data_IF_450420974058
#
_entry.id   IF_450420974058
#
_cell.length_a   1.000
_cell.length_b   1.000
_cell.length_c   1.000
_cell.angle_alpha   90.00
_cell.angle_beta   90.00
_cell.angle_gamma   90.00
#
_symmetry.space_group_name_H-M   'P 1'
#
loop_
_entity.id
_entity.type
_entity.pdbx_description
1 polymer ?
#
# COMPACT_ATOMS: atom_id res chain seq x y z
N UNK A 1 29.11 18.25 64.34
CA UNK A 1 27.89 18.73 64.05
C UNK A 1 27.48 18.17 62.59
N UNK A 2 26.76 17.23 62.52
CA UNK A 2 26.85 16.66 60.90
C UNK A 2 25.69 17.88 60.01
N UNK A 3 26.47 18.62 59.10
CA UNK A 3 25.31 19.35 58.25
C UNK A 3 24.89 18.70 57.30
N UNK A 4 23.34 18.49 57.35
CA UNK A 4 22.58 17.57 55.75
C UNK A 4 22.55 18.85 54.60
N UNK A 5 23.20 18.07 53.87
CA UNK A 5 22.56 19.05 52.17
C UNK A 5 21.50 18.49 52.10
N UNK A 6 20.57 19.34 51.80
CA UNK A 6 19.09 18.67 51.12
C UNK A 6 19.43 19.29 49.61
N UNK A 7 19.15 18.24 48.95
CA UNK A 7 19.60 18.37 47.44
C UNK A 7 17.64 18.74 47.10
N UNK A 8 17.03 20.00 46.19
CA UNK A 8 16.84 20.34 45.81
C UNK A 8 16.57 20.11 44.80
N UNK A 9 15.13 19.03 44.06
CA UNK A 9 14.80 18.29 42.82
C UNK A 9 13.83 19.31 42.62
N UNK A 10 14.26 19.83 41.21
CA UNK A 10 13.58 20.90 40.47
C UNK A 10 12.98 20.01 38.97
N UNK A 11 11.59 19.76 39.47
CA UNK A 11 10.82 19.24 38.79
C UNK A 11 10.82 19.99 37.54
N UNK A 12 11.13 19.67 36.69
CA UNK A 12 10.26 20.71 35.17
C UNK A 12 9.89 20.00 34.72
N UNK A 13 8.28 20.14 34.71
CA UNK A 13 7.10 19.84 34.31
C UNK A 13 7.30 20.60 32.88
N UNK A 14 7.64 19.55 32.18
CA UNK A 14 7.46 20.17 29.99
C UNK A 14 6.40 19.61 30.00
N UNK A 15 4.81 20.91 30.09
CA UNK A 15 3.64 20.72 29.62
C UNK A 15 3.64 20.66 28.25
N UNK A 16 3.52 19.06 27.73
CA UNK A 16 3.16 19.33 26.49
C UNK A 16 1.41 19.84 26.52
N UNK A 17 1.41 20.92 25.84
CA UNK A 17 0.58 21.47 25.22
C UNK A 17 0.47 20.41 24.17
N UNK A 18 -0.55 19.62 24.32
CA UNK A 18 -1.34 18.59 23.35
C UNK A 18 -2.64 19.74 22.51
N UNK A 19 -2.14 20.51 21.92
CA UNK A 19 -3.13 21.04 20.70
C UNK A 19 -3.80 19.75 20.62
N UNK A 20 -5.78 19.47 20.95
CA UNK A 20 -6.34 18.53 20.47
C UNK A 20 -6.31 19.39 19.23
N UNK A 21 -5.96 18.80 18.16
CA UNK A 21 -6.71 19.00 16.64
C UNK A 21 -7.85 18.10 16.85
N UNK A 22 -8.63 18.45 16.69
CA UNK A 22 -9.98 17.17 16.70
C UNK A 22 -9.30 16.56 15.34
N UNK A 23 -9.05 15.32 14.91
CA UNK A 23 -9.09 14.83 13.75
C UNK A 23 -10.55 15.19 12.71
N UNK A 24 -10.06 16.01 11.97
CA UNK A 24 -10.72 16.23 10.79
C UNK A 24 -12.25 14.88 10.37
N UNK A 25 -13.37 15.15 11.19
CA UNK A 25 -14.28 14.48 10.47
C UNK A 25 -14.48 13.66 9.59
N UNK A 26 -15.72 13.10 8.95
CA UNK A 26 -16.07 12.77 7.65
C UNK A 26 -16.72 14.45 6.93
N UNK A 27 -15.34 14.85 6.29
CA UNK A 27 -15.82 16.39 5.31
C UNK A 27 -16.08 15.81 4.43
N UNK A 28 -16.82 16.45 3.29
CA UNK A 28 -17.03 16.86 1.75
C UNK A 28 -15.91 16.43 1.22
N UNK A 29 -15.53 15.85 0.11
CA UNK A 29 -14.65 15.78 -0.57
C UNK A 29 -14.49 17.12 -1.66
N UNK A 30 -13.65 17.63 -1.31
CA UNK A 30 -13.18 18.93 -2.31
C UNK A 30 -13.15 18.30 -3.95
N UNK A 31 -13.85 19.45 -4.86
CA UNK A 31 -13.84 18.78 -6.24
C UNK A 31 -11.69 19.13 -6.76
N UNK A 32 -12.14 17.95 -7.48
CA UNK A 32 -10.89 17.83 -7.90
C UNK A 32 -10.98 17.54 -10.00
N UNK A 33 -9.93 17.27 -9.85
CA UNK A 33 -9.64 16.93 -11.63
C UNK A 33 -8.07 16.53 -11.80
N UNK A 34 -7.98 14.83 -11.65
CA UNK A 34 -6.70 14.38 -11.51
C UNK A 34 -6.39 13.81 -13.05
N UNK A 35 -5.30 14.38 -13.46
CA UNK A 35 -5.15 14.30 -15.04
C UNK A 35 -3.88 14.68 -14.92
N UNK A 36 -2.50 14.01 -16.27
CA UNK A 36 -1.46 14.04 -16.33
C UNK A 36 -1.11 15.62 -17.06
N UNK A 37 -0.12 16.90 -16.45
CA UNK A 37 0.04 18.29 -17.06
C UNK A 37 1.56 18.18 -16.62
N UNK A 38 1.83 19.49 -17.46
CA UNK A 38 3.27 19.79 -17.75
C UNK A 38 4.02 20.06 -15.55
N UNK A 39 2.73 20.31 -14.45
CA UNK A 39 3.17 20.80 -13.30
C UNK A 39 2.75 18.82 -12.45
N UNK A 40 2.62 18.07 -13.20
CA UNK A 40 2.07 17.12 -12.44
C UNK A 40 2.04 16.07 -13.44
N UNK A 41 2.49 14.74 -12.78
CA UNK A 41 2.87 13.31 -13.77
C UNK A 41 2.38 12.22 -13.42
N UNK A 42 2.01 11.12 -13.57
CA UNK A 42 1.57 10.01 -13.09
C UNK A 42 2.94 9.26 -13.33
N UNK A 43 2.76 8.45 -11.73
CA UNK A 43 4.04 7.66 -11.72
C UNK A 43 3.54 6.39 -11.01
N UNK A 44 3.89 5.57 -12.01
CA UNK A 44 3.46 4.06 -11.13
C UNK A 44 4.32 3.54 -10.24
N UNK A 45 3.89 2.74 -9.23
CA UNK A 45 4.92 2.86 -8.20
C UNK A 45 4.21 1.03 -7.52
N UNK A 46 4.77 0.22 -6.89
CA UNK A 46 5.00 -1.06 -5.75
C UNK A 46 5.18 -0.39 -4.17
N UNK A 47 4.13 -0.44 -3.40
CA UNK A 47 4.04 -0.36 -2.33
C UNK A 47 4.31 -1.61 -1.11
N UNK A 48 4.77 -2.67 -1.66
CA UNK A 48 4.98 -4.00 -0.81
C UNK A 48 5.55 -5.07 -1.70
N UNK A 49 7.29 -5.33 -1.35
CA UNK A 49 7.56 -6.03 -1.40
C UNK A 49 8.74 -6.68 -1.20
N UNK A 50 9.24 -7.90 -1.20
CA UNK A 50 10.15 -8.88 -0.69
C UNK A 50 11.59 -9.42 -0.94
N UNK A 51 12.36 -9.59 -0.07
CA UNK A 51 13.17 -9.93 -0.61
C UNK A 51 14.61 -10.96 -0.11
N UNK A 52 15.90 -11.37 -0.46
CA UNK A 52 16.28 -12.01 0.64
C UNK A 52 16.66 -11.65 2.01
N UNK A 53 16.57 -10.09 2.09
CA UNK A 53 16.55 -9.80 3.48
C UNK A 53 15.68 -9.98 4.52
N UNK A 54 14.45 -10.74 4.15
CA UNK A 54 13.22 -11.60 4.74
C UNK A 54 13.39 -12.73 4.04
N UNK A 55 12.08 -13.08 3.67
CA UNK A 55 11.95 -14.08 2.90
C UNK A 55 11.14 -13.95 0.94
N UNK A 56 11.89 -12.92 0.34
CA UNK A 56 11.84 -13.39 -0.93
C UNK A 56 12.69 -13.91 -1.27
N UNK A 57 12.86 -14.49 -3.13
CA UNK A 57 13.66 -15.17 -3.51
C UNK A 57 14.61 -14.51 -4.34
N UNK A 58 14.91 -13.23 -4.07
CA UNK A 58 15.88 -12.68 -4.79
C UNK A 58 16.64 -11.47 -4.19
N UNK A 59 17.54 -10.92 -4.78
CA UNK A 59 18.64 -9.93 -4.22
C UNK A 59 18.15 -8.54 -4.98
N UNK A 60 18.07 -7.62 -3.23
CA UNK A 60 17.58 -6.39 -3.98
C UNK A 60 18.11 -5.56 -4.95
N UNK A 61 18.95 -5.87 -6.02
CA UNK A 61 19.54 -5.49 -7.06
C UNK A 61 18.90 -5.60 -8.02
N UNK A 62 18.60 -7.02 -8.20
CA UNK A 62 18.11 -8.08 -9.08
C UNK A 62 16.31 -7.49 -8.97
N UNK A 63 16.01 -7.15 -7.79
CA UNK A 63 14.33 -6.90 -7.71
C UNK A 63 14.38 -5.47 -8.15
N UNK A 64 14.94 -4.34 -7.43
CA UNK A 64 15.65 -2.62 -8.16
C UNK A 64 15.43 -2.70 -9.75
N UNK A 65 15.96 -3.49 -10.22
CA UNK A 65 16.27 -4.17 -12.09
C UNK A 65 14.95 -4.23 -12.67
N UNK A 66 14.64 -5.22 -11.91
CA UNK A 66 12.96 -5.66 -12.67
C UNK A 66 12.23 -4.80 -12.64
N UNK A 67 11.50 -4.16 -11.64
CA UNK A 67 10.76 -2.76 -11.52
C UNK A 67 11.18 -1.43 -12.70
N UNK A 68 12.46 -1.86 -12.76
CA UNK A 68 13.33 -0.53 -13.58
C UNK A 68 12.94 -0.75 -14.45
N UNK A 69 12.95 -2.08 -15.40
CA UNK A 69 12.78 -2.57 -16.40
C UNK A 69 10.72 -2.51 -17.18
N UNK A 70 10.47 -2.55 -15.93
CA UNK A 70 8.90 -3.12 -16.37
C UNK A 70 7.98 -1.52 -15.87
N UNK A 71 8.27 -0.36 -16.60
CA UNK A 71 7.34 0.51 -16.43
C UNK A 71 7.80 1.41 -14.77
N UNK A 72 8.17 0.94 -13.69
CA UNK A 72 7.54 1.39 -12.88
C UNK A 72 8.51 2.44 -12.31
N UNK A 73 7.94 3.91 -11.97
CA UNK A 73 8.67 5.07 -11.78
C UNK A 73 9.02 4.89 -9.91
N UNK A 74 8.46 3.80 -9.05
CA UNK A 74 8.95 4.11 -7.45
C UNK A 74 8.56 2.22 -7.13
N UNK A 75 9.31 2.10 -6.37
CA UNK A 75 9.25 0.61 -5.53
C UNK A 75 9.42 0.45 -4.12
N UNK A 76 8.68 0.52 -2.96
CA UNK A 76 9.72 0.32 -1.97
C UNK A 76 9.68 -1.30 -0.86
N UNK A 77 10.83 -1.05 -0.34
CA UNK A 77 11.11 -2.47 -0.31
C UNK A 77 10.73 -2.71 0.94
N UNK A 78 9.87 -3.22 1.82
CA UNK A 78 9.33 -3.82 2.93
C UNK A 78 9.14 -5.12 3.21
N UNK A 79 10.58 -5.37 3.56
CA UNK A 79 11.19 -7.07 3.74
C UNK A 79 10.72 -7.48 5.54
N UNK A 80 10.53 -8.38 6.10
CA UNK A 80 9.35 -8.56 7.20
C UNK A 80 10.18 -8.44 8.52
N UNK A 81 10.09 -7.33 9.04
CA UNK A 81 10.55 -6.86 10.30
C UNK A 81 12.03 -6.75 10.13
N UNK A 82 13.13 -6.02 9.13
CA UNK A 82 14.07 -5.91 9.53
C UNK A 82 14.18 -4.51 8.24
N UNK A 83 15.36 -3.85 8.39
CA UNK A 83 15.90 -2.86 7.26
C UNK A 83 17.12 -3.62 6.93
N UNK A 84 17.09 -3.05 5.74
CA UNK A 84 18.43 -3.90 4.76
C UNK A 84 19.31 -2.39 5.05
N UNK A 85 19.98 -2.50 6.36
CA UNK A 85 20.70 -1.18 6.78
C UNK A 85 22.25 -1.89 7.21
N UNK A 86 22.38 -2.86 7.27
CA UNK A 86 23.70 -3.73 7.92
C UNK A 86 24.43 -4.76 7.44
N UNK A 87 25.54 -4.90 7.51
CA UNK A 87 26.39 -6.12 6.63
C UNK A 87 25.72 -7.31 7.21
N UNK A 88 25.42 -8.03 6.04
CA UNK A 88 24.73 -9.35 6.10
C UNK A 88 25.06 -10.24 5.09
N UNK A 89 25.55 -11.44 5.43
CA UNK A 89 25.96 -12.64 4.47
C UNK A 89 24.73 -13.63 4.38
N UNK A 90 24.89 -14.25 3.20
CA UNK A 90 23.65 -15.29 2.60
C UNK A 90 24.27 -16.34 1.82
N UNK A 91 24.33 -17.68 2.67
CA UNK A 91 24.90 -19.19 2.35
C UNK A 91 23.92 -18.90 1.19
N UNK A 92 24.56 -19.40 -0.42
CA UNK A 92 23.70 -19.32 -1.86
C UNK A 92 23.29 -20.75 -1.82
N UNK A 93 23.22 -21.51 -1.53
CA UNK A 93 22.70 -22.98 -1.47
C UNK A 93 21.51 -23.46 -0.40
N UNK A 94 21.12 -22.48 0.32
CA UNK A 94 20.41 -22.57 1.69
C UNK A 94 19.23 -21.39 1.87
N UNK A 95 19.67 -20.12 0.77
CA UNK A 95 18.27 -19.32 0.76
C UNK A 95 17.54 -19.52 -0.15
N UNK A 96 16.58 -19.01 -0.24
CA UNK A 96 15.10 -18.99 -1.05
C UNK A 96 15.26 -18.95 -2.79
N UNK A 97 16.22 -18.30 -2.85
CA UNK A 97 16.95 -17.76 -4.63
C UNK A 97 17.26 -18.63 -5.41
N UNK A 98 18.62 -19.66 -4.26
CA UNK A 98 19.64 -20.74 -4.53
C UNK A 98 20.44 -20.09 -5.59
N UNK A 99 21.04 -21.14 -6.33
CA UNK A 99 21.89 -20.42 -7.36
C UNK A 99 21.07 -19.97 -8.68
N UNK A 100 19.95 -20.28 -8.74
CA UNK A 100 19.50 -19.41 -10.06
C UNK A 100 19.26 -17.79 -9.57
N UNK A 101 19.28 -17.74 -8.37
CA UNK A 101 18.94 -16.35 -7.91
C UNK A 101 20.27 -15.68 -8.04
N UNK A 102 21.50 -16.71 -7.71
CA UNK A 102 22.72 -15.78 -7.50
C UNK A 102 23.75 -15.95 -8.71
N UNK A 103 23.06 -16.84 -9.83
CA UNK A 103 23.45 -16.84 -11.80
C UNK A 103 22.85 -15.27 -11.87
N UNK A 104 21.86 -15.20 -11.96
CA UNK A 104 21.13 -14.46 -12.19
C UNK A 104 21.32 -12.87 -11.52
N UNK A 105 21.85 -13.11 -10.51
CA UNK A 105 22.84 -11.51 -9.69
C UNK A 105 24.33 -11.43 -11.00
N UNK A 106 24.49 -12.75 -11.20
CA UNK A 106 26.19 -12.88 -11.78
C UNK A 106 26.15 -12.34 -12.92
N UNK A 107 24.73 -12.55 -13.59
CA UNK A 107 24.72 -12.11 -15.13
C UNK A 107 24.68 -10.53 -14.81
N UNK A 108 23.82 -10.09 -13.98
CA UNK A 108 22.65 -8.61 -13.94
C UNK A 108 24.32 -7.57 -14.32
N UNK A 109 24.98 -8.05 -12.46
CA UNK A 109 26.08 -7.02 -11.58
C UNK A 109 27.22 -8.11 -11.62
N UNK A 110 28.03 -8.30 -13.13
CA UNK A 110 29.22 -9.27 -12.57
C UNK A 110 30.30 -8.18 -11.61
N UNK A 111 30.18 -7.16 -11.51
CA UNK A 111 31.36 -6.11 -10.94
C UNK A 111 30.62 -5.82 -9.47
N UNK A 112 29.69 -6.49 -9.20
CA UNK A 112 29.28 -5.78 -7.84
C UNK A 112 28.92 -6.82 -7.16
N UNK A 113 29.71 -7.68 -6.77
CA UNK A 113 29.24 -9.06 -5.76
C UNK A 113 30.53 -9.72 -5.26
N UNK A 114 30.09 -9.62 -3.77
CA UNK A 114 30.97 -10.14 -2.89
C UNK A 114 30.58 -11.30 -2.09
N UNK A 115 31.71 -11.92 -2.46
CA UNK A 115 31.51 -13.60 -2.16
C UNK A 115 32.31 -13.99 -1.05
N UNK A 116 32.37 -14.93 -0.04
CA UNK A 116 33.05 -15.56 0.95
C UNK A 116 32.79 -16.97 0.98
N UNK A 117 33.97 -17.99 1.43
CA UNK A 117 33.24 -19.13 2.31
C UNK A 117 33.69 -19.49 3.17
N UNK A 118 32.50 -19.85 4.08
CA UNK A 118 32.47 -19.69 5.11
C UNK A 118 31.62 -21.49 6.45
N UNK A 119 32.31 -22.19 7.05
CA UNK A 119 31.91 -23.33 6.74
C UNK A 119 31.78 -24.49 5.33
N UNK A 120 32.76 -24.03 5.09
CA UNK A 120 32.67 -25.11 3.61
C UNK A 120 31.32 -24.66 2.12
N UNK A 121 30.56 -23.69 2.50
CA UNK A 121 29.90 -22.81 1.88
C UNK A 121 29.67 -22.07 1.69
N UNK A 122 29.38 -21.75 0.39
CA UNK A 122 29.57 -19.99 -0.29
C UNK A 122 28.29 -19.54 -0.10
N UNK A 123 29.30 -18.14 0.83
CA UNK A 123 28.32 -17.22 0.85
C UNK A 123 28.56 -15.94 0.29
N UNK A 124 27.28 -15.22 -0.57
CA UNK A 124 27.31 -14.17 -0.45
C UNK A 124 26.62 -12.59 0.36
N UNK A 125 27.46 -11.76 0.29
CA UNK A 125 27.21 -10.30 0.49
C UNK A 125 25.63 -9.62 0.16
N UNK A 126 25.01 -9.58 1.29
CA UNK A 126 23.66 -8.77 0.97
C UNK A 126 23.62 -7.74 0.91
N UNK A 127 23.68 -6.65 -0.37
CA UNK A 127 23.58 -5.20 -0.73
C UNK A 127 22.66 -4.45 0.30
N UNK A 128 22.89 -3.00 1.08
CA UNK A 128 22.54 -2.71 1.82
C UNK A 128 20.98 -1.74 0.99
N UNK A 129 20.71 -1.52 1.57
CA UNK A 129 19.35 -0.19 0.99
C UNK A 129 20.31 0.75 0.51
N UNK A 130 20.70 1.16 1.23
CA UNK A 130 21.68 2.55 0.61
C UNK A 130 22.39 2.35 -0.45
N UNK A 131 23.44 1.06 -0.60
CA UNK A 131 23.96 0.48 -1.78
C UNK A 131 23.18 0.56 -3.03
N UNK A 132 22.05 0.12 -3.05
CA UNK A 132 21.25 -0.24 -3.82
C UNK A 132 20.49 1.04 -4.44
N UNK A 133 19.75 1.93 -3.29
CA UNK A 133 19.43 2.93 -4.00
C UNK A 133 20.28 4.12 -4.38
N UNK A 134 21.46 3.94 -4.15
CA UNK A 134 22.66 5.09 -5.16
C UNK A 134 22.45 4.76 -6.55
N UNK A 135 22.77 3.29 -6.55
CA UNK A 135 22.78 2.64 -8.19
C UNK A 135 21.90 3.14 -8.76
N UNK A 136 20.31 2.69 -8.30
CA UNK A 136 18.99 2.73 -9.17
C UNK A 136 18.09 3.75 -9.07
N UNK A 137 18.43 4.94 -8.04
CA UNK A 137 17.45 5.98 -8.06
C UNK A 137 18.02 6.98 -9.36
N UNK A 138 16.89 7.30 -10.03
CA UNK A 138 17.16 8.41 -10.96
C UNK A 138 16.44 9.34 -10.77
N UNK A 139 16.48 10.94 -10.74
CA UNK A 139 15.99 11.58 -10.73
C UNK A 139 14.52 11.67 -11.73
N UNK A 140 13.45 11.90 -11.34
CA UNK A 140 12.43 11.86 -12.46
C UNK A 140 11.85 10.75 -13.05
N UNK A 141 12.91 9.30 -12.56
CA UNK A 141 13.23 8.37 -13.66
C UNK A 141 12.35 6.93 -12.96
N UNK A 142 13.44 6.83 -11.92
CA UNK A 142 13.12 6.10 -10.67
C UNK A 142 13.31 6.33 -9.80
N UNK A 143 12.79 5.86 -8.23
CA UNK A 143 12.86 6.02 -6.84
C UNK A 143 12.60 4.39 -6.40
N UNK A 144 13.32 3.87 -5.42
CA UNK A 144 13.52 3.59 -4.05
C UNK A 144 13.18 3.99 -3.09
N UNK A 145 12.31 3.20 -2.34
CA UNK A 145 11.82 4.16 -0.97
C UNK A 145 11.68 3.00 -0.11
N UNK A 146 12.68 3.70 1.02
CA UNK A 146 12.72 2.42 2.43
C UNK A 146 11.79 2.04 2.97
N UNK A 147 11.07 0.89 3.18
CA UNK A 147 9.76 0.28 3.93
C UNK A 147 10.57 -0.96 4.38
N UNK A 148 9.20 -1.31 5.33
CA UNK A 148 9.66 -1.98 6.38
C UNK A 148 8.01 -3.24 6.41
N UNK A 149 7.77 -4.25 5.81
CA UNK A 149 6.55 -4.79 6.61
C UNK A 149 6.49 -5.54 8.00
N UNK A 150 5.67 -4.28 8.85
CA UNK A 150 5.65 -4.73 10.56
C UNK A 150 4.67 -6.03 10.54
N UNK A 151 5.42 -7.36 10.31
CA UNK A 151 4.92 -8.30 10.64
C UNK A 151 4.02 -8.95 12.39
N UNK A 152 2.86 -8.81 12.36
CA UNK A 152 2.72 -8.83 14.40
C UNK A 152 1.33 -9.98 13.89
N UNK A 153 0.89 -10.23 15.52
CA UNK A 153 -0.36 -10.96 14.80
C UNK A 153 -0.90 -11.33 16.15
N UNK A 154 -2.40 -11.29 15.93
CA UNK A 154 -2.95 -11.49 17.56
C UNK A 154 -3.84 -12.88 17.50
N UNK A 155 -3.08 -13.99 18.85
CA UNK A 155 -3.01 -15.29 18.39
C UNK A 155 -2.57 -16.10 17.77
N UNK A 156 -3.56 -16.07 16.24
CA UNK A 156 -3.21 -17.08 15.36
C UNK A 156 -3.66 -16.01 14.04
N UNK A 157 -3.92 -15.18 14.10
CA UNK A 157 -4.20 -14.20 13.02
C UNK A 157 -3.01 -13.35 12.50
N UNK A 158 -2.47 -13.56 11.46
CA UNK A 158 -1.33 -12.86 11.08
C UNK A 158 -2.01 -11.16 10.82
N UNK A 159 -1.29 -10.20 11.35
CA UNK A 159 -1.61 -8.32 10.96
C UNK A 159 -0.70 -8.02 10.58
N UNK A 160 0.09 -7.67 9.47
CA UNK A 160 0.88 -6.94 8.74
C UNK A 160 0.46 -5.83 7.78
N UNK A 161 1.59 -4.77 8.48
CA UNK A 161 1.24 -2.90 8.25
C UNK A 161 2.40 -3.27 7.51
N UNK A 162 2.65 -2.09 6.13
CA UNK A 162 3.81 -2.16 5.59
C UNK A 162 4.03 -0.41 6.23
N UNK A 163 5.02 0.14 6.57
CA UNK A 163 5.51 1.47 6.92
C UNK A 163 6.18 1.98 5.82
N UNK A 164 6.05 2.99 4.77
CA UNK A 164 6.99 3.32 3.72
C UNK A 164 7.38 4.77 4.17
N UNK A 165 8.86 4.41 3.89
CA UNK A 165 9.57 6.18 3.82
C UNK A 165 9.69 5.74 5.41
N UNK A 166 10.18 4.76 6.27
CA UNK A 166 10.58 4.92 7.28
C UNK A 166 12.03 5.06 7.57
N UNK A 167 12.24 6.01 8.53
CA UNK A 167 13.89 6.82 9.20
C UNK A 167 14.53 5.35 9.51
N UNK A 168 13.68 4.48 11.02
CA UNK A 168 14.33 3.50 11.95
C UNK A 168 13.48 2.12 11.75
N UNK A 169 13.69 0.90 12.08
CA UNK A 169 12.98 0.08 11.80
C UNK A 169 11.80 -0.02 13.15
N UNK A 170 10.57 0.14 12.82
CA UNK A 170 9.81 -0.76 13.46
C UNK A 170 9.12 -1.62 14.21
N UNK A 171 9.26 -1.84 15.75
CA UNK A 171 9.51 -3.07 16.48
C UNK A 171 7.57 -3.42 16.26
N UNK A 172 7.02 -4.86 16.15
CA UNK A 172 5.92 -4.68 16.18
C UNK A 172 5.49 -4.84 17.56
N UNK A 173 4.43 -4.12 18.17
CA UNK A 173 3.89 -3.73 19.43
C UNK A 173 2.74 -4.69 19.88
N UNK A 174 2.27 -6.09 19.12
CA UNK A 174 1.49 -6.65 19.90
C UNK A 174 0.04 -5.56 20.46
N UNK A 175 -0.76 -6.62 20.76
CA UNK A 175 -1.98 -5.87 21.60
C UNK A 175 -2.64 -6.94 21.68
N UNK A 176 -4.14 -7.17 22.91
CA UNK A 176 -5.42 -7.32 23.54
C UNK A 176 -5.96 -7.96 22.06
N UNK A 177 -6.14 -7.63 21.08
CA UNK A 177 -7.25 -8.12 20.30
C UNK A 177 -6.51 -7.30 18.44
N UNK A 178 -7.19 -8.19 17.40
CA UNK A 178 -6.87 -7.95 16.51
C UNK A 178 -6.52 -5.79 16.21
N UNK A 179 -7.82 -5.30 16.25
CA UNK A 179 -7.99 -3.70 16.67
C UNK A 179 -6.88 -3.00 17.12
N UNK A 180 -6.68 -3.57 18.59
CA UNK A 180 -5.19 -3.05 19.03
C UNK A 180 -3.89 -3.30 18.46
N UNK A 181 -3.54 -4.40 17.93
CA UNK A 181 -2.13 -4.89 17.17
C UNK A 181 -2.47 -3.82 16.03
N UNK A 182 -3.39 -3.74 15.11
CA UNK A 182 -3.17 -2.35 13.75
C UNK A 182 -2.77 -1.09 14.84
N UNK A 183 -3.80 -0.89 15.95
CA UNK A 183 -3.44 0.50 16.24
C UNK A 183 -2.07 1.23 16.87
N UNK A 184 -1.66 -0.21 17.53
CA UNK A 184 -0.04 -0.07 18.09
C UNK A 184 0.65 0.06 17.34
N UNK A 185 0.74 -0.96 16.28
CA UNK A 185 1.84 -0.44 15.11
C UNK A 185 1.42 0.85 14.30
N UNK A 186 0.23 1.45 14.38
CA UNK A 186 0.07 2.43 13.49
C UNK A 186 0.73 3.52 14.02
N UNK A 187 0.28 3.54 15.67
CA UNK A 187 0.79 4.57 16.46
C UNK A 187 2.16 4.86 16.66
N UNK A 188 2.96 3.81 16.49
CA UNK A 188 4.31 3.70 16.07
C UNK A 188 5.12 4.33 15.14
N UNK A 189 4.79 4.22 13.94
CA UNK A 189 4.70 4.80 12.48
C UNK A 189 4.83 6.11 12.65
N UNK A 190 3.23 6.58 13.56
CA UNK A 190 2.88 7.83 13.64
C UNK A 190 4.06 8.99 14.35
N UNK A 191 4.63 7.85 15.17
CA UNK A 191 5.17 8.87 16.65
C UNK A 191 6.80 9.09 15.74
N UNK A 192 7.53 7.87 15.08
CA UNK A 192 8.71 7.88 14.22
C UNK A 192 8.36 9.40 13.24
N UNK A 193 7.50 9.42 12.79
CA UNK A 193 6.71 10.70 11.60
C UNK A 193 6.41 11.79 12.49
N UNK A 194 6.39 12.15 13.76
CA UNK A 194 6.58 13.55 14.16
C UNK A 194 7.75 13.41 15.02
N UNK A 195 8.57 12.65 15.48
CA UNK A 195 9.90 12.81 15.73
C UNK A 195 11.26 13.46 14.50
N UNK A 196 10.60 12.55 13.69
CA UNK A 196 12.14 12.98 12.75
C UNK A 196 10.98 13.78 11.84
N UNK A 197 10.02 14.34 11.46
CA UNK A 197 9.44 15.30 10.42
C UNK A 197 9.74 14.81 9.44
N UNK A 198 9.73 13.63 9.08
CA UNK A 198 10.02 13.05 7.28
C UNK A 198 8.74 12.26 7.11
N UNK A 199 8.31 12.53 6.05
CA UNK A 199 7.13 11.66 5.43
C UNK A 199 6.54 10.50 5.74
N UNK A 200 6.04 9.71 6.31
CA UNK A 200 5.62 8.59 6.36
C UNK A 200 4.51 8.57 6.59
N UNK A 201 4.07 7.25 5.91
CA UNK A 201 2.92 6.23 5.15
C UNK A 201 2.98 5.32 5.85
N UNK A 202 2.15 4.70 6.91
CA UNK A 202 1.60 3.21 6.73
C UNK A 202 0.19 2.97 6.35
N UNK A 203 0.17 1.32 5.60
CA UNK A 203 -1.14 0.80 5.16
C UNK A 203 -1.18 -0.35 5.50
N UNK A 204 -2.65 -1.18 6.32
CA UNK A 204 -2.89 -2.45 6.36
C UNK A 204 -2.90 -3.23 5.62
N UNK A 205 -1.82 -4.23 5.14
CA UNK A 205 -2.05 -5.29 4.12
C UNK A 205 -2.78 -6.69 4.47
N UNK A 206 -3.13 -6.75 2.92
CA UNK A 206 -3.67 -8.07 2.90
C UNK A 206 -5.42 -8.72 3.72
N UNK A 207 -6.25 -8.04 4.04
CA UNK A 207 -6.80 -8.37 5.22
C UNK A 207 -7.37 -9.50 5.38
N UNK A 208 -7.89 -10.44 4.36
CA UNK A 208 -8.46 -11.67 3.72
C UNK A 208 -7.33 -12.88 4.21
N UNK A 209 -5.26 -12.22 4.36
CA UNK A 209 -4.90 -13.26 4.46
C UNK A 209 -4.93 -13.89 5.63
N UNK A 210 -5.49 -15.07 5.85
CA UNK A 210 -5.87 -16.46 6.93
C UNK A 210 -6.89 -15.70 7.77
N UNK A 211 -7.92 -14.92 7.03
CA UNK A 211 -9.08 -13.84 7.15
C UNK A 211 -8.85 -13.50 8.74
N UNK A 212 -7.68 -12.79 8.59
CA UNK A 212 -7.60 -12.34 9.90
C UNK A 212 -8.35 -10.91 10.65
N UNK A 213 -8.40 -10.19 9.39
CA UNK A 213 -8.87 -8.87 9.93
C UNK A 213 -10.47 -8.84 9.18
N UNK A 214 -11.36 -7.86 9.95
CA UNK A 214 -12.80 -7.86 9.28
C UNK A 214 -12.60 -6.09 9.61
N UNK A 215 -14.02 -5.87 8.78
CA UNK A 215 -14.30 -4.59 8.24
C UNK A 215 -14.69 -3.47 9.85
N UNK A 216 -15.33 -4.52 11.02
CA UNK A 216 -15.32 -3.72 12.01
C UNK A 216 -13.77 -3.60 12.88
N UNK A 217 -12.78 -4.58 12.67
CA UNK A 217 -11.50 -4.18 13.16
C UNK A 217 -11.18 -2.78 12.47
N UNK A 218 -11.51 -3.00 11.35
CA UNK A 218 -10.52 -1.58 10.36
C UNK A 218 -10.99 -0.55 10.46
N UNK A 219 -12.66 -0.39 10.21
CA UNK A 219 -13.48 1.00 10.13
C UNK A 219 -12.71 1.97 11.57
N UNK A 220 -12.09 1.09 12.83
CA UNK A 220 -11.94 1.61 14.00
C UNK A 220 -10.21 2.14 14.04
N UNK A 221 -9.79 1.89 13.26
CA UNK A 221 -8.36 2.43 13.50
C UNK A 221 -8.29 3.76 12.89
N UNK A 222 -7.91 4.42 13.71
CA UNK A 222 -7.49 5.81 13.92
C UNK A 222 -5.97 6.26 13.22
N UNK A 223 -5.85 7.37 12.73
CA UNK A 223 -4.83 7.32 12.01
C UNK A 223 -3.85 6.80 10.56
N UNK A 224 -4.02 6.24 10.94
CA UNK A 224 -4.56 5.18 9.25
C UNK A 224 -5.47 5.65 8.05
N UNK A 225 -5.01 5.75 7.12
CA UNK A 225 -6.30 5.99 5.81
C UNK A 225 -6.04 5.02 4.75
N UNK A 226 -5.03 3.94 4.99
CA UNK A 226 -4.76 3.19 3.59
C UNK A 226 -5.09 1.41 4.17
N UNK A 227 -5.44 0.83 3.17
CA UNK A 227 -5.38 -0.28 3.23
C UNK A 227 -5.43 -1.64 2.03
N UNK A 228 -4.94 -2.52 1.95
CA UNK A 228 -4.78 -3.06 0.17
C UNK A 228 -5.83 -3.88 0.02
N UNK A 229 -6.93 -3.09 -1.19
CA UNK A 229 -8.01 -3.54 -1.67
C UNK A 229 -8.16 -4.40 -2.51
N UNK A 230 -6.32 -4.50 -2.89
CA UNK A 230 -6.13 -6.01 -3.83
C UNK A 230 -4.73 -6.20 -3.73
N UNK A 231 -3.76 -7.17 -3.40
CA UNK A 231 -2.87 -8.03 -3.31
C UNK A 231 -2.73 -8.94 -4.16
N UNK A 232 -1.13 -9.00 -4.64
CA UNK A 232 -1.03 -10.14 -5.75
C UNK A 232 -0.73 -11.45 -4.77
N UNK A 233 -0.67 -11.23 -3.70
CA UNK A 233 -0.25 -12.85 -2.93
C UNK A 233 -1.40 -13.51 -3.17
N UNK A 234 -0.97 -15.09 -3.95
CA UNK A 234 -2.70 -15.66 -4.39
C UNK A 234 -2.92 -16.56 -3.05
N UNK A 235 -2.34 -16.47 -1.89
CA UNK A 235 -3.14 -16.94 -0.61
C UNK A 235 -4.19 -15.78 0.04
N UNK A 236 -4.00 -14.68 -0.55
CA UNK A 236 -4.61 -13.30 0.46
C UNK A 236 -6.50 -13.66 0.20
N UNK A 237 -6.68 -14.43 -1.09
CA UNK A 237 -8.19 -14.00 -1.13
C UNK A 237 -9.42 -12.93 -1.13
N UNK A 238 -8.81 -11.76 -2.15
CA UNK A 238 -9.32 -10.87 -2.50
C UNK A 238 -11.03 -11.03 -3.10
N UNK A 239 -11.05 -11.86 -3.06
CA UNK A 239 -12.61 -12.14 -3.72
C UNK A 239 -13.22 -12.93 -2.41
N UNK A 240 -12.76 -13.28 -1.38
CA UNK A 240 -13.08 -13.77 -0.53
C UNK A 240 -13.95 -15.18 -0.55
N UNK A 241 -15.06 -15.29 0.22
CA UNK A 241 -15.51 -16.64 0.04
C UNK A 241 -17.14 -16.51 0.79
N UNK A 242 -17.77 -17.69 0.40
CA UNK A 242 -19.21 -17.76 0.86
C UNK A 242 -19.42 -17.47 2.41
N UNK A 243 -18.56 -17.30 3.06
CA UNK A 243 -18.64 -17.03 4.78
C UNK A 243 -17.34 -15.83 5.02
N UNK A 244 -16.57 -15.38 4.07
CA UNK A 244 -15.66 -14.01 4.12
C UNK A 244 -15.74 -13.08 3.19
N UNK A 245 -16.18 -11.77 3.57
CA UNK A 245 -16.47 -10.71 2.24
C UNK A 245 -15.26 -10.80 1.52
N UNK A 246 -15.00 -10.12 0.41
CA UNK A 246 -14.44 -9.76 -0.47
C UNK A 246 -13.42 -8.75 -0.33
N UNK A 247 -12.05 -8.71 -0.07
CA UNK A 247 -11.32 -6.81 0.16
C UNK A 247 -12.47 -5.89 -0.50
N UNK A 248 -12.78 -6.32 -1.43
CA UNK A 248 -13.39 -4.41 -2.10
C UNK A 248 -15.00 -4.44 -0.76
N UNK A 249 -15.46 -5.07 -0.91
CA UNK A 249 -16.88 -5.60 0.59
C UNK A 249 -16.07 -4.90 1.53
N UNK A 250 -15.37 -5.51 2.40
CA UNK A 250 -14.67 -5.31 3.80
C UNK A 250 -14.36 -3.44 3.22
N UNK A 251 -13.68 -3.02 1.79
CA UNK A 251 -13.42 -1.35 1.93
C UNK A 251 -15.16 -0.66 2.15
N UNK A 252 -15.81 -1.43 1.62
CA UNK A 252 -17.56 -0.84 1.17
C UNK A 252 -18.39 -0.83 2.63
N UNK A 253 -17.95 -1.49 3.59
CA UNK A 253 -18.24 -1.50 5.11
C UNK A 253 -17.61 -0.67 6.00
N UNK A 254 -16.23 -0.61 6.03
CA UNK A 254 -15.36 0.40 6.46
C UNK A 254 -15.69 1.81 5.63
N UNK A 255 -15.81 2.17 4.63
CA UNK A 255 -16.18 3.10 4.40
C UNK A 255 -17.69 4.16 4.74
N UNK A 256 -18.74 2.93 4.90
CA UNK A 256 -19.97 3.27 5.47
C UNK A 256 -20.16 3.14 6.92
N UNK A 257 -19.17 2.64 7.64
CA UNK A 257 -19.20 2.78 9.60
C UNK A 257 -18.34 4.02 9.67
N UNK A 258 -17.35 4.41 8.82
CA UNK A 258 -16.49 5.27 9.19
C UNK A 258 -17.64 6.72 8.81
N UNK A 259 -17.71 7.22 7.88
CA UNK A 259 -18.67 8.33 7.42
C UNK A 259 -19.94 7.92 8.51
N UNK A 260 -20.48 7.33 8.51
CA UNK A 260 -22.01 7.23 8.75
C UNK A 260 -22.03 6.90 10.44
N UNK A 261 -21.11 5.99 11.19
CA UNK A 261 -21.35 5.75 12.90
C UNK A 261 -20.03 6.34 13.46
N UNK A 262 -19.11 6.30 13.12
CA UNK A 262 -17.77 7.00 13.83
C UNK A 262 -17.57 7.86 13.29
N UNK A 263 -17.67 8.93 12.46
CA UNK A 263 -16.98 10.52 12.11
C UNK A 263 -16.22 10.42 11.70
N UNK A 264 -15.35 8.91 11.06
CA UNK A 264 -13.49 8.94 10.45
C UNK A 264 -13.68 9.52 9.12
N UNK A 265 -12.05 10.22 9.01
CA UNK A 265 -11.99 10.34 7.31
C UNK A 265 -12.16 8.80 6.73
N UNK A 266 -11.89 8.98 5.50
CA UNK A 266 -12.33 8.27 4.68
C UNK A 266 -11.00 7.56 4.48
N UNK A 267 -11.21 5.90 3.82
CA UNK A 267 -10.07 4.81 3.76
C UNK A 267 -9.71 4.44 2.56
N UNK A 268 -8.55 4.98 1.91
CA UNK A 268 -8.09 4.38 0.58
C UNK A 268 -7.67 2.93 0.58
N UNK A 269 -7.92 2.58 -0.81
CA UNK A 269 -7.75 1.13 -1.00
C UNK A 269 -6.44 1.08 -2.25
N UNK A 270 -5.40 0.84 -1.78
CA UNK A 270 -4.15 0.52 -2.43
C UNK A 270 -4.12 -0.88 -3.03
N UNK A 271 -3.88 -1.34 -4.52
CA UNK A 271 -3.34 -2.15 -5.24
C UNK A 271 -1.66 -2.52 -5.20
N UNK A 272 -1.38 -3.66 -4.68
CA UNK A 272 -0.22 -3.53 -4.53
C UNK A 272 0.54 -5.34 -5.25
N UNK A 273 1.50 -5.71 -4.84
CA UNK A 273 2.32 -6.79 -5.19
C UNK A 273 2.09 -8.05 -4.37
N UNK A 274 2.84 -7.49 -3.65
CA UNK A 274 3.29 -8.78 -2.08
C UNK A 274 4.43 -9.46 -3.00
N UNK A 275 5.30 -9.01 -3.46
CA UNK A 275 6.11 -9.87 -4.47
C UNK A 275 7.29 -10.67 -3.59
N UNK A 276 7.36 -12.08 -3.61
CA UNK A 276 8.05 -12.64 -3.17
C UNK A 276 9.48 -13.47 -3.67
N UNK A 277 8.30 -14.02 -5.45
CA UNK A 277 8.81 -15.16 -6.33
C UNK A 277 9.36 -14.03 -7.82
N UNK A 278 10.64 -14.31 -7.90
CA UNK A 278 11.24 -13.51 -8.91
C UNK A 278 11.55 -14.16 -10.52
N UNK A 279 11.10 -15.40 -10.30
CA UNK A 279 11.86 -16.27 -11.15
C UNK A 279 10.79 -17.16 -12.08
N UNK A 280 11.00 -17.88 -12.96
CA UNK A 280 10.03 -18.18 -13.65
C UNK A 280 8.30 -18.05 -13.59
N UNK A 281 8.67 -16.68 -14.07
CA UNK A 281 7.18 -15.87 -14.24
C UNK A 281 7.06 -15.76 -15.82
N UNK A 282 4.96 -15.82 -15.89
CA UNK A 282 4.11 -16.34 -14.62
C UNK A 282 4.27 -17.70 -13.91
N UNK A 283 3.86 -17.49 -12.91
CA UNK A 283 3.92 -18.89 -11.73
C UNK A 283 2.47 -18.75 -11.29
N UNK A 284 2.08 -19.87 -10.15
CA UNK A 284 1.65 -19.83 -8.95
C UNK A 284 1.82 -18.82 -7.25
N UNK A 285 3.26 -18.84 -7.46
CA UNK A 285 3.80 -17.50 -6.87
C UNK A 285 3.18 -16.61 -6.39
N UNK A 286 3.81 -15.95 -5.65
CA UNK A 286 3.81 -14.17 -5.59
C UNK A 286 4.64 -13.36 -5.54
N UNK A 287 4.61 -12.93 -7.00
CA UNK A 287 4.92 -12.90 -8.35
C UNK A 287 4.84 -11.23 -8.50
N UNK A 288 5.98 -10.42 -8.85
CA UNK A 288 5.71 -8.63 -9.15
C UNK A 288 4.69 -8.45 -10.28
N UNK A 289 4.69 -7.55 -10.73
CA UNK A 289 3.64 -6.86 -11.80
C UNK A 289 2.03 -7.21 -11.81
N UNK A 290 1.46 -7.62 -10.42
CA UNK A 290 0.27 -7.77 -10.31
C UNK A 290 -0.88 -6.74 -10.07
N UNK A 291 -0.08 -5.88 -8.97
CA UNK A 291 -1.10 -4.83 -8.19
C UNK A 291 -0.25 -3.63 -8.01
N UNK A 292 -0.43 -2.12 -8.41
CA UNK A 292 0.17 -1.06 -8.22
C UNK A 292 -1.20 -0.17 -7.96
N UNK A 293 -0.17 1.08 -7.95
CA UNK A 293 -0.71 2.23 -7.49
C UNK A 293 0.06 3.17 -8.47
N UNK A 294 -1.09 4.47 -9.02
CA UNK A 294 -0.97 4.94 -10.22
C UNK A 294 -0.94 6.34 -9.26
N UNK A 295 0.13 7.38 -9.14
CA UNK A 295 0.03 8.70 -8.01
C UNK A 295 0.49 10.15 -8.82
N UNK A 296 -0.94 10.95 -8.92
CA UNK A 296 -0.45 12.12 -9.50
C UNK A 296 0.39 13.06 -8.69
N UNK A 297 1.86 13.05 -9.08
CA UNK A 297 2.45 14.14 -8.05
C UNK A 297 3.46 15.04 -8.82
N UNK A 298 3.93 16.11 -8.30
CA UNK A 298 4.72 17.03 -9.05
C UNK A 298 6.28 16.39 -9.21
N UNK A 299 6.56 16.04 -8.23
CA UNK A 299 7.82 15.30 -8.57
C UNK A 299 8.30 13.70 -7.45
N UNK A 300 8.92 12.85 -8.36
CA UNK A 300 9.22 11.50 -8.25
C UNK A 300 10.20 11.87 -6.73
N UNK A 301 9.46 12.45 -5.78
CA UNK A 301 10.61 12.24 -4.03
C UNK A 301 9.19 11.23 -3.38
N UNK A 302 9.51 11.07 -2.38
CA UNK A 302 9.12 9.95 -1.35
C UNK A 302 7.97 10.59 -0.96
N UNK A 303 8.74 12.58 -0.23
CA UNK A 303 7.93 13.23 0.18
C UNK A 303 6.49 13.79 -0.99
N UNK A 304 6.58 13.68 -2.21
CA UNK A 304 5.79 14.53 -2.93
C UNK A 304 4.32 13.35 -3.39
N UNK A 305 5.50 12.03 -3.45
CA UNK A 305 4.49 10.74 -3.83
C UNK A 305 3.34 10.30 -2.22
N UNK A 306 3.72 10.79 -0.98
CA UNK A 306 2.86 10.34 -0.32
C UNK A 306 2.16 11.41 0.25
N UNK A 307 2.42 12.82 0.03
CA UNK A 307 1.60 13.59 0.06
C UNK A 307 0.48 13.78 -1.14
N UNK A 308 0.67 13.37 -1.73
CA UNK A 308 -0.34 13.03 -3.07
C UNK A 308 -1.21 11.87 -2.72
N UNK A 309 -0.79 10.45 -2.19
CA UNK A 309 -1.53 9.72 -1.59
C UNK A 309 -2.46 10.09 -0.43
N UNK A 310 -2.35 10.64 0.55
CA UNK A 310 -2.57 11.21 1.62
C UNK A 310 -3.88 11.86 1.17
N UNK A 311 -3.39 12.63 -0.11
CA UNK A 311 -4.97 13.38 -0.72
C UNK A 311 -5.79 12.58 -0.79
N UNK A 312 -5.41 11.66 -1.89
CA UNK A 312 -6.63 10.57 -2.36
C UNK A 312 -6.00 11.13 -4.03
N UNK A 313 -4.76 11.48 -4.50
CA UNK A 313 -4.26 11.70 -5.94
C UNK A 313 -4.03 11.14 -6.38
N UNK A 314 -4.52 9.72 -6.79
CA UNK A 314 -3.81 8.36 -7.32
C UNK A 314 -5.08 7.42 -7.52
N UNK A 315 -5.21 6.48 -8.21
CA UNK A 315 -5.83 5.29 -8.16
C UNK A 315 -4.76 4.21 -8.27
N UNK A 316 -5.66 2.83 -8.23
CA UNK A 316 -5.40 1.49 -7.77
C UNK A 316 -5.45 1.21 -9.00
N UNK A 317 -4.25 0.21 -9.75
CA UNK A 317 -4.43 -0.88 -10.79
C UNK A 317 -3.71 -1.89 -10.61
N UNK A 318 -4.51 -3.46 -11.41
CA UNK A 318 -3.74 -4.29 -11.82
C UNK A 318 -3.82 -4.59 -13.48
N UNK A 319 -3.88 -3.21 -13.93
CA UNK A 319 -3.62 -3.51 -15.53
C UNK A 319 -4.44 -2.80 -16.33
N UNK A 320 -5.73 -1.78 -15.38
CA UNK A 320 -5.97 -0.77 -16.10
C UNK A 320 -5.80 0.77 -16.33
N UNK A 321 -5.44 1.07 -17.02
CA UNK A 321 -4.71 2.79 -16.70
C UNK A 321 -5.70 3.53 -16.87
N UNK A 322 -6.14 4.87 -16.27
CA UNK A 322 -7.14 5.98 -16.40
C UNK A 322 -6.25 7.12 -16.61
N UNK A 323 -7.28 7.87 -17.73
CA UNK A 323 -6.86 9.02 -18.88
C UNK A 323 -7.42 10.34 -17.48
N UNK A 324 -8.21 10.00 -16.84
CA UNK A 324 -8.68 11.26 -15.93
C UNK A 324 -9.79 10.78 -14.99
N UNK A 325 -9.44 10.90 -13.79
CA UNK A 325 -10.10 11.04 -12.69
C UNK A 325 -11.23 12.25 -11.99
N UNK A 326 -12.16 12.11 -12.30
CA UNK A 326 -12.94 14.18 -12.18
C UNK A 326 -13.80 13.94 -11.00
N UNK A 327 -14.06 14.95 -10.14
CA UNK A 327 -14.95 14.34 -8.70
C UNK A 327 -15.30 16.47 -8.98
N UNK A 328 -16.29 16.44 -8.88
CA UNK A 328 -17.26 18.02 -8.47
C UNK A 328 -18.49 17.87 -8.08
N UNK A 329 -19.02 19.27 -7.50
CA UNK A 329 -20.37 19.04 -6.52
C UNK A 329 -21.51 18.33 -7.36
N UNK A 330 -21.51 18.30 -8.44
CA UNK A 330 -22.69 17.10 -9.03
C UNK A 330 -22.43 16.06 -9.60
N UNK A 331 -20.99 15.76 -10.41
CA UNK A 331 -21.03 14.34 -10.62
C UNK A 331 -19.56 13.53 -10.52
N UNK A 332 -19.44 12.21 -10.30
CA UNK A 332 -17.93 11.38 -10.64
C UNK A 332 -17.92 11.19 -12.06
N UNK A 333 -16.88 11.73 -12.60
CA UNK A 333 -16.44 11.22 -13.98
C UNK A 333 -14.96 10.34 -13.95
N UNK A 334 -14.88 9.37 -15.15
CA UNK A 334 -13.65 8.49 -15.38
C UNK A 334 -13.28 8.48 -16.30
N UNK A 335 -12.13 8.55 -16.83
CA UNK A 335 -11.79 7.85 -18.41
C UNK A 335 -10.39 7.36 -18.65
N UNK A 336 -10.77 6.66 -18.86
CA UNK A 336 -9.80 5.60 -19.54
C UNK A 336 -8.57 5.27 -20.56
N UNK A 337 -7.65 4.99 -20.63
CA UNK A 337 -6.73 5.21 -21.44
C UNK A 337 -7.03 3.48 -22.28
N UNK A 338 -7.65 3.50 -23.50
CA UNK A 338 -8.10 2.08 -24.14
C UNK A 338 -6.92 1.68 -24.50
N UNK A 339 -6.81 0.36 -24.16
CA UNK A 339 -6.20 -0.79 -25.25
C UNK A 339 -7.12 -1.57 -26.07
N UNK A 340 -6.56 -1.83 -27.08
CA UNK A 340 -6.50 -2.03 -28.33
C UNK A 340 -7.64 -3.63 -28.10
N UNK A 341 -8.79 -3.98 -28.64
CA UNK A 341 -9.62 -4.75 -28.63
C UNK A 341 -10.05 -5.22 -27.65
N UNK A 342 -9.83 -4.23 -26.33
CA UNK A 342 -10.69 -4.22 -24.96
C UNK A 342 -11.85 -3.69 -24.80
N UNK A 343 -12.96 -4.42 -24.38
CA UNK A 343 -14.23 -3.62 -23.82
C UNK A 343 -14.12 -3.08 -22.17
N UNK A 344 -14.40 -2.53 -21.52
CA UNK A 344 -14.33 -1.83 -20.04
C UNK A 344 -15.88 -1.90 -19.91
N UNK A 345 -16.22 -2.15 -18.65
CA UNK A 345 -17.10 -2.12 -17.73
C UNK A 345 -16.59 -1.74 -16.72
N UNK A 346 -17.40 -0.35 -16.19
CA UNK A 346 -17.09 0.92 -15.69
C UNK A 346 -18.80 0.88 -14.39
N UNK A 347 -18.15 0.27 -13.15
CA UNK A 347 -19.35 0.42 -12.14
C UNK A 347 -19.10 1.86 -10.54
N UNK A 348 -19.99 2.52 -10.49
CA UNK A 348 -20.07 3.82 -9.80
C UNK A 348 -20.73 2.65 -8.65
N UNK A 349 -20.20 3.04 -7.33
CA UNK A 349 -20.24 1.43 -5.93
C UNK A 349 -20.26 2.80 -4.56
N UNK A 350 -21.08 2.60 -4.30
CA UNK A 350 -21.30 3.57 -2.67
C UNK A 350 -23.14 2.80 -1.87
N UNK A 351 -22.75 3.80 -0.57
CA UNK A 351 -23.81 3.60 0.03
C UNK A 351 -24.38 4.43 0.05
N UNK A 352 -25.80 4.78 0.22
CA UNK A 352 -26.88 5.78 0.72
C UNK A 352 -27.16 5.77 1.91
N UNK A 353 -27.37 7.17 2.48
CA UNK A 353 -27.98 7.56 3.95
C UNK A 353 -29.19 6.58 4.48
N UNK A 354 -29.01 6.36 5.28
CA UNK A 354 -29.87 5.25 5.99
C UNK A 354 -30.19 3.92 5.41
N UNK A 355 -29.15 3.31 4.27
CA UNK A 355 -29.41 2.06 4.02
C UNK A 355 -29.30 0.84 5.15
N UNK A 356 -29.60 0.00 4.97
CA UNK A 356 -29.77 -1.51 5.87
C UNK A 356 -28.33 -2.47 5.16
N UNK A 357 -27.85 -2.85 5.80
CA UNK A 357 -26.47 -3.73 5.71
C UNK A 357 -26.16 -4.55 4.28
N UNK A 358 -27.58 -4.83 3.86
CA UNK A 358 -27.48 -5.73 2.45
C UNK A 358 -27.21 -4.63 1.13
N UNK A 359 -27.47 -3.49 2.18
CA UNK A 359 -27.41 -2.03 0.70
C UNK A 359 -26.43 -1.08 0.91
N UNK A 360 -25.03 -1.58 1.55
CA UNK A 360 -23.75 -1.54 1.85
C UNK A 360 -22.97 -1.37 0.73
N UNK A 361 -22.11 -0.29 -0.21
CA UNK A 361 -21.38 -0.58 -1.22
C UNK A 361 -22.31 -1.17 -2.66
N UNK A 362 -23.51 -0.83 -2.82
CA UNK A 362 -24.39 -1.24 -3.78
C UNK A 362 -23.78 -0.81 -5.62
N UNK A 363 -24.04 -1.43 -6.49
CA UNK A 363 -23.31 -0.94 -7.50
C UNK A 363 -24.69 0.26 -8.06
N UNK A 364 -23.91 1.19 -7.98
CA UNK A 364 -25.44 2.26 -7.99
C UNK A 364 -25.75 2.69 -9.24
N UNK A 365 -24.31 2.24 -10.42
CA UNK A 365 -24.75 2.36 -11.90
C UNK A 365 -23.31 2.32 -13.02
N UNK A 366 -24.31 1.19 -13.82
CA UNK A 366 -23.35 0.50 -14.42
C UNK A 366 -23.01 1.22 -16.04
N UNK A 367 -21.64 1.23 -16.98
CA UNK A 367 -21.61 1.64 -17.99
C UNK A 367 -20.72 0.93 -18.64
N UNK A 368 -20.86 0.90 -19.85
CA UNK A 368 -19.97 0.18 -20.63
C UNK A 368 -19.31 1.44 -21.93
N UNK A 369 -17.86 1.16 -21.64
CA UNK A 369 -16.80 2.03 -22.96
C UNK A 369 -16.01 2.72 -22.22
N UNK A 370 -15.10 3.44 -22.84
CA UNK A 370 -13.64 3.97 -22.09
C UNK A 370 -14.49 5.13 -21.39
N UNK A 371 -15.01 5.67 -20.76
CA UNK A 371 -15.57 6.76 -19.88
C UNK A 371 -16.98 6.76 -19.21
N UNK A 372 -17.22 7.18 -18.54
CA UNK A 372 -18.66 7.40 -17.93
C UNK A 372 -18.55 8.64 -16.89
N UNK A 373 -19.28 8.99 -16.52
CA UNK A 373 -19.77 9.66 -15.55
C UNK A 373 -20.87 9.75 -14.56
N UNK A 374 -20.79 9.27 -13.25
CA UNK A 374 -22.21 9.17 -12.47
C UNK A 374 -22.77 10.96 -11.94
N UNK A 375 -23.98 10.89 -12.43
CA UNK A 375 -24.29 11.65 -11.84
C UNK A 375 -24.64 11.81 -10.00
N UNK A 376 -24.59 12.60 -9.27
CA UNK A 376 -25.00 12.72 -7.68
C UNK A 376 -26.63 12.58 -7.45
N UNK A 377 -27.38 11.88 -6.58
CA UNK A 377 -28.39 12.10 -6.71
C UNK A 377 -28.10 13.01 -5.04
N UNK A 378 -27.55 12.83 -4.76
CA UNK A 378 -27.50 13.74 -3.24
C UNK A 378 -27.79 12.85 -1.71
N UNK A 379 -28.11 11.59 -1.53
CA UNK A 379 -28.38 10.64 -0.90
C UNK A 379 -27.21 10.05 -0.75
N UNK A 380 -25.95 9.74 -1.43
CA UNK A 380 -24.91 8.85 -1.09
C UNK A 380 -23.93 9.12 -0.09
N UNK A 381 -23.59 8.28 0.72
CA UNK A 381 -22.88 9.15 1.49
C UNK A 381 -21.05 9.12 1.30
N UNK A 382 -20.86 8.04 0.29
CA UNK A 382 -19.74 8.12 -0.73
C UNK A 382 -19.80 7.61 -1.96
N UNK A 383 -19.35 7.56 -2.93
CA UNK A 383 -18.99 6.95 -4.22
C UNK A 383 -17.56 6.75 -5.14
N UNK A 384 -17.44 5.51 -5.01
CA UNK A 384 -15.91 5.13 -6.03
C UNK A 384 -16.75 4.56 -7.24
N UNK A 385 -15.23 4.21 -8.13
CA UNK A 385 -15.93 3.40 -9.15
C UNK A 385 -14.81 2.24 -9.40
N UNK A 386 -15.15 1.07 -9.82
CA UNK A 386 -14.40 0.23 -10.11
C UNK A 386 -14.42 0.01 -11.83
N UNK A 387 -13.13 0.07 -12.31
CA UNK A 387 -12.79 -0.35 -13.98
C UNK A 387 -12.84 -1.71 -14.32
N UNK A 388 -13.49 -2.60 -14.86
CA UNK A 388 -13.08 -3.78 -15.36
C UNK A 388 -13.00 -4.01 -16.97
N UNK A 389 -11.81 -4.69 -17.30
CA UNK A 389 -11.49 -4.99 -18.57
C UNK A 389 -11.86 -6.18 -18.60
N UNK A 390 -12.22 -6.72 -20.26
CA UNK A 390 -12.72 -7.78 -20.95
C UNK A 390 -11.05 -9.01 -20.77
N UNK A 391 -10.52 -8.13 -20.96
CA UNK A 391 -8.85 -8.66 -21.14
C UNK A 391 -8.59 -9.63 -19.54
N UNK A 392 -8.39 -10.69 -19.76
CA UNK A 392 -7.43 -11.73 -18.48
C UNK A 392 -6.53 -10.99 -17.99
N UNK A 393 -6.07 -10.86 -16.73
CA UNK A 393 -5.23 -10.38 -16.52
C UNK A 393 -4.17 -11.26 -16.78
N UNK A 394 -2.35 -10.96 -17.09
CA UNK A 394 -1.36 -11.53 -17.56
C UNK A 394 -0.97 -12.23 -16.78
N UNK A 395 -0.53 -12.25 -15.54
CA UNK A 395 0.03 -12.60 -14.29
C UNK A 395 -0.75 -12.54 -13.16
N UNK A 396 -2.07 -13.22 -12.90
CA UNK A 396 -3.26 -12.63 -11.54
C UNK A 396 -3.05 -13.18 -10.67
N UNK A 397 -3.39 -13.11 -9.53
CA UNK A 397 -3.35 -13.57 -8.28
C UNK A 397 -4.25 -14.65 -7.93
N UNK A 398 -5.54 -14.63 -8.42
CA UNK A 398 -6.37 -15.20 -8.51
C UNK A 398 -6.75 -15.92 -10.15
N UNK A 399 -7.48 -17.31 -9.85
CA UNK A 399 -7.48 -17.90 -11.33
C UNK A 399 -8.89 -17.40 -11.61
N UNK A 400 -8.42 -16.42 -13.45
CA UNK A 400 -9.69 -15.94 -14.06
C UNK A 400 -9.92 -14.32 -13.45
N UNK A 401 -8.60 -13.59 -13.23
CA UNK A 401 -8.48 -12.38 -12.29
C UNK A 401 -8.74 -12.06 -14.04
N UNK A 402 -9.40 -10.65 -14.24
CA UNK A 402 -9.68 -9.80 -15.73
C UNK A 402 -8.48 -8.26 -14.92
N UNK A 403 -8.06 -7.37 -16.41
CA UNK A 403 -7.57 -6.57 -15.60
C UNK A 403 -8.25 -5.51 -15.02
N UNK A 404 -7.89 -4.35 -14.14
CA UNK A 404 -8.68 -4.12 -13.58
C UNK A 404 -8.24 -2.64 -12.81
N UNK A 405 -9.03 -1.56 -12.36
CA UNK A 405 -8.38 -0.84 -11.48
C UNK A 405 -9.53 0.02 -10.46
N UNK A 406 -9.37 0.72 -9.86
CA UNK A 406 -10.42 1.08 -8.51
C UNK A 406 -9.84 2.77 -8.69
N UNK A 407 -10.46 3.41 -8.49
CA UNK A 407 -10.68 4.94 -7.95
C UNK A 407 -11.07 5.10 -6.57
N UNK A 408 -10.28 5.99 -5.97
CA UNK A 408 -10.73 6.47 -4.38
C UNK A 408 -11.86 7.06 -4.27
N UNK A 409 -12.42 6.76 -3.04
CA UNK A 409 -13.63 7.34 -2.83
C UNK A 409 -13.48 8.35 -2.16
N UNK A 410 -14.88 9.37 -2.70
CA UNK A 410 -15.50 10.45 -2.61
C UNK A 410 -16.23 10.64 -1.95
N UNK A 411 -16.70 11.45 -0.30
CA UNK A 411 -17.82 11.91 -0.04
C UNK A 411 -18.51 13.28 -0.35
N UNK A 412 -19.89 12.49 -0.62
CA UNK A 412 -20.77 13.22 -1.02
C UNK A 412 -21.29 13.89 -0.64
N UNK A 413 -21.57 15.53 -0.80
CA UNK A 413 -22.36 16.30 0.57
C UNK A 413 -24.11 16.15 -0.44
N UNK A 414 -24.69 15.83 0.79
CA UNK A 414 -26.13 15.73 0.37
C UNK A 414 -26.31 17.00 -0.15
N UNK A 415 -27.65 17.46 -1.00
CA UNK A 415 -27.89 18.36 -1.86
C UNK A 415 -28.97 19.19 -0.67
#
# INVERSE_FOLDING_TARGET
MKTRLALMLSVVLLGLFLASSQLPGAEPTAPFQLTASDSAHWYRGNLHTHSLWSDGDDYLESIAKWYTDHDYHFLSFTDHNVLADRERWSTISENKGGEKAFAKLQQNFPDWIETREEEGKQQVRLRTFEEVSKRFNRTGEFLLIQGEEISDKFEKLPIHLNGTNVAERLTPRAGDSVLEVIQNNVNALQIQRQQTGQAMMIHLNHPNFGYAITADDLARVVGENFFEVYNGHPGVHNAGDDSHPSTERIWDLVLTQRLAELDLPLMYGLATDDGHNYHNIPSRGSEPGRGWVMVLAENLTAESLINSLEQGRFYSSSGVELAEVKHNKTSYTVRIEPKPMTRYKIEFIGTRHNSTPEDLGIVLETFYGNSATYEYQGDELYVRARITASTPHPNPSELHDHEMAWTQPVVVKGK
#
